data_IF_616165541443
#
_entry.id   IF_616165541443
#
_cell.length_a   1.000
_cell.length_b   1.000
_cell.length_c   1.000
_cell.angle_alpha   90.00
_cell.angle_beta   90.00
_cell.angle_gamma   90.00
#
_symmetry.space_group_name_H-M   'P 1'
#
loop_
_entity.id
_entity.type
_entity.pdbx_description
1 polymer ?
#
# COMPACT_ATOMS: atom_id res chain seq x y z
N UNK A 1 2.25 -2.79 13.14
CA UNK A 1 2.70 -1.98 12.23
C UNK A 1 3.65 -2.62 11.05
N UNK A 2 4.70 -2.82 11.40
CA UNK A 2 6.28 -3.61 10.78
C UNK A 2 5.60 -4.88 9.75
N UNK A 3 4.70 -5.79 10.17
CA UNK A 3 4.63 -6.88 9.47
C UNK A 3 3.56 -6.90 8.64
N UNK A 4 2.28 -5.89 8.31
CA UNK A 4 1.38 -5.69 7.85
C UNK A 4 1.43 -5.10 6.94
N UNK A 5 2.60 -4.20 6.52
CA UNK A 5 3.38 -3.20 5.54
C UNK A 5 4.00 -4.56 4.91
N UNK A 6 4.59 -5.59 5.44
CA UNK A 6 5.60 -6.52 4.52
C UNK A 6 4.26 -7.57 4.10
N UNK A 7 3.39 -7.93 4.27
CA UNK A 7 2.30 -8.60 3.87
C UNK A 7 1.58 -8.15 2.68
N UNK A 8 1.43 -6.31 2.84
CA UNK A 8 0.63 -5.61 1.69
C UNK A 8 1.42 -5.67 0.74
N UNK A 9 2.67 -5.50 0.59
CA UNK A 9 3.96 -5.23 -0.66
C UNK A 9 3.94 -6.65 -0.90
N UNK A 10 3.98 -7.97 -0.33
CA UNK A 10 4.22 -9.12 -1.23
C UNK A 10 2.40 -9.87 -1.67
N UNK A 11 1.59 -9.00 -1.45
CA UNK A 11 -0.07 -9.20 -2.09
C UNK A 11 0.12 -8.45 -3.22
N UNK A 12 0.75 -6.69 -3.82
CA UNK A 12 0.79 -6.24 -4.31
C UNK A 12 2.08 -6.43 -5.34
N UNK A 13 2.86 -7.18 -4.88
CA UNK A 13 3.73 -7.99 -5.73
C UNK A 13 3.67 -9.05 -7.07
N UNK A 14 2.63 -10.11 -5.93
CA UNK A 14 2.18 -10.87 -6.74
C UNK A 14 0.62 -10.57 -7.94
N UNK A 15 -0.11 -9.49 -7.43
CA UNK A 15 -0.91 -8.91 -8.32
C UNK A 15 -0.36 -7.82 -9.49
N UNK A 16 1.05 -7.36 -9.39
CA UNK A 16 2.03 -7.32 -10.47
C UNK A 16 2.25 -8.47 -11.54
N UNK A 17 3.10 -9.43 -10.99
CA UNK A 17 3.39 -10.60 -11.58
C UNK A 17 2.08 -11.03 -11.83
N UNK A 18 0.77 -11.37 -11.96
CA UNK A 18 -0.28 -11.86 -12.15
C UNK A 18 -0.57 -11.13 -13.35
N UNK A 19 -0.39 -9.96 -13.17
CA UNK A 19 -1.04 -8.62 -14.31
C UNK A 19 0.01 -8.77 -15.43
N UNK A 20 1.06 -8.56 -15.39
CA UNK A 20 2.25 -8.96 -16.08
C UNK A 20 1.69 -10.35 -16.78
N UNK A 21 1.81 -11.29 -16.39
CA UNK A 21 1.75 -12.55 -17.37
C UNK A 21 -0.24 -12.19 -17.86
N UNK A 22 -0.92 -12.27 -17.56
CA UNK A 22 -2.05 -11.78 -18.19
C UNK A 22 -1.88 -10.54 -19.56
N UNK A 23 -1.26 -9.67 -19.14
CA UNK A 23 -1.44 -8.58 -20.45
C UNK A 23 -0.50 -9.79 -21.62
N UNK A 24 0.93 -10.20 -20.98
CA UNK A 24 1.26 -11.51 -22.19
C UNK A 24 0.51 -12.40 -22.76
N UNK A 25 -0.76 -13.19 -21.72
CA UNK A 25 -1.09 -13.98 -22.22
C UNK A 25 -2.72 -13.73 -23.22
N UNK A 26 -3.22 -12.30 -23.05
CA UNK A 26 -4.09 -11.74 -23.43
C UNK A 26 -4.29 -10.21 -24.28
N UNK A 27 -3.81 -10.10 -25.57
CA UNK A 27 -3.90 -8.74 -25.97
C UNK A 27 -4.65 -7.61 -25.50
N UNK A 28 -6.06 -7.85 -25.52
CA UNK A 28 -7.22 -7.48 -25.35
C UNK A 28 -7.25 -7.29 -22.80
N UNK A 29 -6.19 -7.45 -22.40
CA UNK A 29 -5.95 -7.34 -21.29
C UNK A 29 -6.03 -5.87 -20.97
N UNK A 30 -6.76 -5.02 -20.32
CA UNK A 30 -5.96 -3.73 -19.67
C UNK A 30 -5.68 -4.15 -18.21
N UNK A 31 -4.10 -3.94 -18.49
CA UNK A 31 -3.75 -3.80 -17.22
C UNK A 31 -3.87 -2.32 -16.02
N UNK A 32 -4.56 -2.41 -14.64
CA UNK A 32 -4.99 -1.32 -13.99
C UNK A 32 -3.51 -0.78 -13.85
N UNK A 33 -2.89 -0.04 -14.42
CA UNK A 33 -1.51 0.74 -13.79
C UNK A 33 -1.77 1.87 -13.19
N UNK A 34 -2.82 2.80 -13.56
CA UNK A 34 -3.27 3.89 -12.46
C UNK A 34 -3.54 3.38 -10.71
N UNK A 35 -4.69 2.48 -11.38
CA UNK A 35 -5.24 2.15 -9.76
C UNK A 35 -3.83 1.63 -8.99
N UNK A 36 -2.90 0.66 -9.62
CA UNK A 36 -2.01 0.17 -8.64
C UNK A 36 -1.12 1.31 -8.21
N UNK A 37 -0.62 2.21 -9.14
CA UNK A 37 0.22 3.24 -8.93
C UNK A 37 -0.23 4.40 -7.87
N UNK A 38 -1.68 4.07 -7.63
CA UNK A 38 -2.36 5.16 -6.59
C UNK A 38 -2.03 4.42 -5.34
N UNK A 39 -2.81 2.66 -5.36
CA UNK A 39 -2.27 2.08 -4.06
C UNK A 39 -1.08 1.37 -3.74
N UNK A 40 0.53 1.97 -4.85
CA UNK A 40 1.61 1.55 -4.51
C UNK A 40 2.17 2.94 -3.61
N UNK A 41 1.40 4.22 -4.02
CA UNK A 41 1.51 5.21 -3.46
C UNK A 41 1.02 5.59 -2.05
N UNK A 42 -0.01 4.73 -1.61
CA UNK A 42 -0.68 4.55 -0.33
C UNK A 42 0.47 3.79 0.62
N UNK A 43 0.46 2.49 -0.26
CA UNK A 43 1.35 1.61 0.89
C UNK A 43 3.13 2.45 0.93
N UNK A 44 3.67 3.06 -0.03
CA UNK A 44 4.76 3.49 0.35
C UNK A 44 4.37 4.50 1.16
N UNK A 45 3.58 5.45 1.62
CA UNK A 45 2.90 6.71 2.56
C UNK A 45 2.87 6.02 3.94
N UNK A 46 2.80 4.42 3.79
CA UNK A 46 2.47 3.79 5.15
C UNK A 46 3.71 3.27 5.43
N UNK A 47 4.90 3.14 4.59
CA UNK A 47 6.10 2.32 4.76
C UNK A 47 7.47 3.68 4.93
N UNK A 48 6.91 5.17 4.87
CA UNK A 48 7.77 5.74 4.86
C UNK A 48 8.63 5.65 6.77
N UNK A 49 9.51 4.93 7.13
CA UNK A 49 10.18 5.35 8.23
C UNK A 49 9.92 4.69 9.42
N UNK A 50 9.01 4.80 10.53
CA UNK A 50 8.81 4.56 11.98
C UNK A 50 7.44 5.36 11.93
N UNK A 51 6.33 4.75 11.86
CA UNK A 51 5.17 4.98 12.64
C UNK A 51 4.89 4.51 13.73
N UNK A 52 6.04 4.19 14.11
CA UNK A 52 6.27 3.69 15.75
C UNK A 52 7.38 4.87 16.38
N UNK A 53 6.63 5.95 16.57
CA UNK A 53 7.29 7.23 17.51
C UNK A 53 8.74 6.29 18.59
N UNK A 54 9.71 6.23 18.49
CA UNK A 54 10.81 6.41 19.56
C UNK A 54 11.02 8.10 19.15
N UNK A 55 10.09 8.68 18.16
CA UNK A 55 10.45 10.52 18.11
C UNK A 55 9.26 10.92 17.93
N UNK A 56 8.52 10.74 17.99
CA UNK A 56 6.99 11.77 18.19
C UNK A 56 5.83 11.55 19.36
N UNK A 57 5.60 12.67 19.74
CA UNK A 57 4.79 13.37 20.82
C UNK A 57 3.12 12.42 20.41
N UNK A 58 3.22 11.92 21.50
CA UNK A 58 1.37 10.84 21.79
C UNK A 58 0.17 12.01 20.61
N UNK A 59 0.56 13.05 20.36
CA UNK A 59 -1.01 13.99 19.27
C UNK A 59 -0.55 13.17 18.08
N UNK A 60 0.37 12.95 17.50
CA UNK A 60 0.28 12.69 15.78
C UNK A 60 -0.12 10.95 15.83
N UNK A 61 -0.33 10.27 17.26
CA UNK A 61 -0.49 8.85 16.88
C UNK A 61 -2.41 8.64 17.18
N UNK A 62 -2.52 9.88 17.91
CA UNK A 62 -4.19 10.35 17.69
C UNK A 62 -5.05 10.30 16.23
N UNK A 63 -4.19 11.37 15.60
CA UNK A 63 -4.71 12.23 14.41
C UNK A 63 -4.42 10.95 13.18
N UNK A 64 -3.59 10.12 13.45
CA UNK A 64 -3.59 8.88 12.29
C UNK A 64 -4.72 8.01 12.75
N UNK A 65 -5.01 7.37 13.95
CA UNK A 65 -5.86 6.69 14.39
C UNK A 65 -7.51 7.12 14.06
N UNK A 66 -7.54 8.76 13.96
CA UNK A 66 -8.74 9.15 13.34
C UNK A 66 -9.39 8.54 11.85
N UNK A 67 -7.88 9.32 11.13
CA UNK A 67 -7.62 8.93 9.73
C UNK A 67 -8.06 7.68 9.41
N UNK A 68 -7.75 6.72 10.28
CA UNK A 68 -7.80 5.28 9.45
C UNK A 68 -9.32 5.04 9.97
N UNK A 69 -10.12 5.45 11.21
CA UNK A 69 -11.26 5.10 10.87
C UNK A 69 -12.84 5.94 10.33
N UNK A 70 -12.04 6.80 9.46
CA UNK A 70 -12.95 7.47 8.78
C UNK A 70 -12.87 7.42 6.92
N UNK A 71 -11.50 6.62 6.57
CA UNK A 71 -11.50 6.65 5.27
C UNK A 71 -12.01 4.86 5.62
N UNK A 72 -12.20 3.92 5.99
CA UNK A 72 -12.94 2.42 6.16
C UNK A 72 -14.09 2.16 7.03
#
# INVERSE_FOLDING_TARGET
MKRGCRQEESLLRTVEYLGAAATLADPNYDYPREELDRIWKTLMLNQFHDVLPRSSIAWVLREARDHYRRFM
#
